data_IF_508595516807
#
_entry.id   IF_508595516807
#
_cell.length_a   1.000
_cell.length_b   1.000
_cell.length_c   1.000
_cell.angle_alpha   90.00
_cell.angle_beta   90.00
_cell.angle_gamma   90.00
#
_symmetry.space_group_name_H-M   'P 1'
#
loop_
_entity.id
_entity.type
_entity.pdbx_description
1 polymer ?
#
# COMPACT_ATOMS: atom_id res chain seq x y z
N UNK A 1 56.11 -1.51 52.42
CA UNK A 1 57.06 -2.09 53.17
C UNK A 1 56.24 -3.86 54.07
N UNK A 2 55.94 -4.42 52.88
CA UNK A 2 55.09 -5.27 53.96
C UNK A 2 53.60 -5.20 53.69
N UNK A 3 52.58 -6.13 53.96
CA UNK A 3 52.30 -7.34 53.00
C UNK A 3 50.83 -7.62 53.50
N UNK A 4 50.07 -8.24 53.01
CA UNK A 4 50.15 -9.80 52.63
C UNK A 4 48.39 -10.23 51.66
N UNK A 5 48.83 -11.24 50.97
CA UNK A 5 47.66 -11.66 50.06
C UNK A 5 47.25 -12.98 51.10
N UNK A 6 46.11 -13.48 51.15
CA UNK A 6 45.44 -14.72 50.54
C UNK A 6 43.84 -14.95 51.01
N UNK A 7 43.86 -16.24 50.14
CA UNK A 7 42.72 -16.96 50.22
C UNK A 7 41.22 -16.44 49.42
N UNK A 8 40.52 -18.13 49.28
CA UNK A 8 39.62 -17.71 47.99
C UNK A 8 38.16 -18.88 48.32
N UNK A 9 37.34 -18.95 47.25
CA UNK A 9 35.67 -19.03 47.38
C UNK A 9 34.85 -20.34 47.70
N UNK A 10 33.86 -20.19 47.92
CA UNK A 10 33.32 -21.09 46.84
C UNK A 10 31.70 -20.55 46.49
N UNK A 11 31.60 -21.14 45.01
CA UNK A 11 30.03 -21.61 44.15
C UNK A 11 28.88 -21.39 44.00
N UNK A 12 28.36 -21.15 42.69
CA UNK A 12 26.95 -21.48 42.43
C UNK A 12 25.87 -20.99 42.62
N UNK A 13 24.67 -20.43 41.97
CA UNK A 13 24.44 -21.62 40.66
C UNK A 13 23.55 -20.61 39.88
N UNK A 14 23.91 -20.95 38.44
CA UNK A 14 22.16 -21.23 37.60
C UNK A 14 21.11 -20.46 37.51
N UNK A 15 21.05 -20.03 36.17
CA UNK A 15 21.63 -19.25 34.77
C UNK A 15 21.63 -18.09 34.09
N UNK A 16 20.53 -18.40 33.17
CA UNK A 16 19.96 -19.28 31.99
C UNK A 16 19.10 -18.37 30.74
N UNK A 17 19.14 -18.73 29.68
CA UNK A 17 20.13 -19.20 28.36
C UNK A 17 20.50 -18.12 27.90
N UNK A 18 21.65 -18.73 26.74
CA UNK A 18 21.52 -18.11 25.34
C UNK A 18 22.51 -19.06 24.72
N UNK A 19 21.74 -19.40 23.42
CA UNK A 19 22.37 -20.57 22.90
C UNK A 19 23.39 -19.93 21.54
N UNK A 20 24.55 -19.85 22.06
CA UNK A 20 26.06 -19.82 21.43
C UNK A 20 26.07 -21.20 20.15
N UNK A 21 26.90 -21.04 19.32
CA UNK A 21 27.14 -22.18 18.62
C UNK A 21 28.35 -22.86 19.73
N UNK A 22 28.44 -24.41 19.80
CA UNK A 22 29.65 -25.03 20.94
C UNK A 22 31.02 -24.75 19.87
N UNK A 23 31.92 -24.29 20.51
CA UNK A 23 33.33 -24.30 20.02
C UNK A 23 33.97 -26.09 19.34
N UNK A 24 33.44 -26.04 19.80
CA UNK A 24 33.75 -28.05 19.32
C UNK A 24 33.59 -27.90 18.09
N UNK A 25 32.72 -27.38 17.34
CA UNK A 25 32.55 -27.53 15.74
C UNK A 25 33.27 -26.81 15.33
N UNK A 26 34.26 -25.61 15.71
CA UNK A 26 34.88 -25.01 14.43
C UNK A 26 36.11 -25.65 14.88
N UNK A 27 36.63 -26.38 15.71
CA UNK A 27 38.45 -26.82 16.03
C UNK A 27 38.46 -28.00 14.71
N UNK A 28 37.31 -28.65 14.67
CA UNK A 28 37.20 -30.03 13.81
C UNK A 28 36.85 -29.75 12.50
N UNK A 29 36.31 -28.63 12.06
CA UNK A 29 37.11 -28.38 10.23
C UNK A 29 37.94 -28.17 9.90
N UNK A 30 39.01 -27.20 10.57
CA UNK A 30 40.89 -26.86 10.38
C UNK A 30 41.18 -28.50 10.91
N UNK A 31 41.22 -29.17 11.76
CA UNK A 31 41.92 -30.08 11.61
C UNK A 31 42.20 -31.27 10.70
N UNK A 32 41.38 -31.36 10.02
CA UNK A 32 40.72 -32.50 9.05
C UNK A 32 41.65 -32.09 8.02
N UNK A 33 41.60 -30.76 7.51
CA UNK A 33 42.87 -30.79 5.86
C UNK A 33 44.53 -30.56 6.94
N UNK A 34 44.68 -30.78 8.26
CA UNK A 34 46.04 -30.55 8.45
C UNK A 34 46.46 -31.98 8.71
N UNK A 35 45.43 -32.88 9.32
CA UNK A 35 45.46 -34.27 9.89
C UNK A 35 46.05 -35.94 9.36
N UNK A 36 46.54 -35.45 7.64
CA UNK A 36 46.87 -36.58 7.22
C UNK A 36 48.21 -35.64 6.30
N UNK A 37 49.44 -35.49 6.85
CA UNK A 37 50.90 -35.39 6.64
C UNK A 37 51.27 -36.71 6.20
N UNK A 38 51.39 -37.03 4.54
CA UNK A 38 51.67 -37.86 3.89
C UNK A 38 53.61 -37.97 4.10
N UNK A 39 53.93 -38.66 5.01
CA UNK A 39 55.35 -38.21 4.63
C UNK A 39 56.05 -38.77 3.21
N UNK A 40 55.87 -38.23 2.13
CA UNK A 40 56.44 -37.64 1.10
C UNK A 40 58.05 -37.05 0.87
N UNK A 41 58.97 -37.98 0.71
CA UNK A 41 60.17 -37.09 0.57
C UNK A 41 60.21 -35.62 -0.33
N UNK A 42 60.64 -34.80 0.27
CA UNK A 42 60.47 -33.11 -0.56
C UNK A 42 61.52 -33.23 -1.85
N UNK A 43 62.65 -33.81 -1.75
CA UNK A 43 63.77 -34.30 -2.50
C UNK A 43 62.63 -34.84 -4.20
N UNK A 44 62.28 -35.65 -3.68
CA UNK A 44 61.16 -36.21 -4.71
C UNK A 44 60.29 -35.42 -5.76
N UNK A 45 60.63 -36.05 -6.93
CA UNK A 45 59.78 -34.98 -8.23
C UNK A 45 58.27 -35.20 -7.69
N UNK A 46 57.91 -35.94 -7.65
CA UNK A 46 56.85 -36.44 -7.31
C UNK A 46 56.06 -35.54 -5.76
N UNK A 47 56.66 -35.42 -4.68
CA UNK A 47 57.08 -34.69 -3.88
C UNK A 47 56.39 -33.32 -3.78
N UNK A 48 57.23 -32.32 -4.91
CA UNK A 48 57.18 -30.96 -5.33
C UNK A 48 55.39 -31.08 -5.37
N UNK A 49 55.44 -31.74 -6.76
CA UNK A 49 54.03 -31.52 -6.90
C UNK A 49 52.76 -31.73 -6.36
N UNK A 50 53.07 -32.13 -5.29
CA UNK A 50 52.03 -32.64 -4.10
C UNK A 50 51.97 -31.73 -3.38
N UNK A 51 53.10 -30.88 -2.62
CA UNK A 51 53.22 -29.53 -1.83
C UNK A 51 52.80 -28.60 -2.58
N UNK A 52 52.89 -28.73 -4.27
CA UNK A 52 52.25 -27.39 -4.72
C UNK A 52 50.84 -27.64 -4.95
N UNK A 53 50.12 -28.81 -4.88
CA UNK A 53 48.89 -28.92 -4.91
C UNK A 53 48.41 -28.96 -3.96
N UNK A 54 48.88 -29.01 -2.70
CA UNK A 54 48.30 -28.61 -1.11
C UNK A 54 48.13 -27.31 -1.07
N UNK A 55 49.10 -26.29 -1.21
CA UNK A 55 49.11 -25.09 -0.72
C UNK A 55 48.53 -24.37 -2.01
N UNK A 56 47.78 -25.10 -3.30
CA UNK A 56 46.74 -24.31 -4.37
C UNK A 56 45.73 -24.90 -3.70
N UNK A 57 45.05 -26.31 -3.06
CA UNK A 57 44.41 -26.14 -2.22
C UNK A 57 43.89 -25.06 -1.28
N UNK A 58 44.46 -24.90 -0.67
CA UNK A 58 44.96 -23.74 0.67
C UNK A 58 44.36 -22.91 0.01
N UNK A 59 44.73 -22.13 -1.22
CA UNK A 59 44.59 -20.87 -1.41
C UNK A 59 43.20 -20.97 -2.06
N UNK A 60 42.75 -21.93 -3.15
CA UNK A 60 41.59 -21.94 -4.02
C UNK A 60 40.16 -22.00 -3.60
N UNK A 61 40.24 -22.65 -2.14
CA UNK A 61 39.44 -23.40 -1.02
C UNK A 61 38.56 -21.51 -0.77
N UNK A 62 39.70 -20.67 0.25
CA UNK A 62 38.54 -19.32 0.37
C UNK A 62 38.12 -18.65 -0.86
N UNK A 63 39.29 -18.73 -1.98
CA UNK A 63 38.59 -18.22 -3.12
C UNK A 63 37.65 -18.26 -4.01
N UNK A 64 37.33 -19.72 -4.14
CA UNK A 64 35.47 -19.57 -4.47
C UNK A 64 34.62 -19.52 -3.53
N UNK A 65 35.06 -19.91 -1.73
CA UNK A 65 34.12 -19.84 -1.03
C UNK A 65 33.50 -18.23 -1.37
N UNK A 66 34.65 -17.23 -1.20
CA UNK A 66 34.26 -15.94 -1.52
C UNK A 66 34.00 -15.31 -2.61
N UNK A 67 33.67 -16.07 -4.18
CA UNK A 67 33.07 -16.09 -5.31
C UNK A 67 31.84 -16.70 -5.13
N UNK A 68 31.69 -17.83 -4.11
CA UNK A 68 30.12 -18.25 -4.41
C UNK A 68 29.21 -17.21 -3.04
N UNK A 69 30.25 -16.72 -2.31
CA UNK A 69 29.37 -15.71 -1.58
C UNK A 69 29.06 -14.76 -1.91
N UNK A 70 29.60 -13.86 -3.28
CA UNK A 70 29.72 -12.71 -3.83
C UNK A 70 28.40 -12.90 -5.03
N UNK A 71 28.63 -13.77 -5.46
CA UNK A 71 27.11 -14.75 -6.67
C UNK A 71 26.20 -14.65 -5.74
N UNK A 72 26.10 -15.00 -4.87
CA UNK A 72 24.81 -15.05 -3.68
C UNK A 72 24.06 -13.54 -3.43
N UNK A 73 25.14 -13.02 -2.81
CA UNK A 73 24.80 -11.52 -2.23
C UNK A 73 24.43 -10.70 -3.99
N UNK A 74 25.34 -10.75 -4.70
CA UNK A 74 24.59 -10.08 -5.64
C UNK A 74 23.11 -10.74 -6.57
N UNK A 75 23.26 -11.41 -6.54
CA UNK A 75 21.63 -12.46 -6.88
C UNK A 75 20.67 -11.94 -5.97
N UNK A 76 21.25 -11.91 -4.62
CA UNK A 76 20.08 -11.72 -3.41
C UNK A 76 20.00 -9.95 -3.92
N UNK A 77 20.87 -9.09 -3.70
CA UNK A 77 20.62 -7.69 -4.36
C UNK A 77 20.16 -7.57 -5.64
N UNK A 78 19.70 -8.26 -6.86
CA UNK A 78 19.10 -8.07 -7.74
C UNK A 78 17.79 -7.94 -7.61
N UNK A 79 17.45 -9.82 -6.38
CA UNK A 79 15.88 -10.07 -6.58
C UNK A 79 15.21 -8.66 -5.46
N UNK A 80 15.85 -8.19 -4.46
CA UNK A 80 15.46 -7.55 -3.70
C UNK A 80 15.03 -5.88 -4.32
N UNK A 81 16.03 -5.52 -5.38
CA UNK A 81 15.72 -4.36 -6.64
C UNK A 81 14.74 -4.56 -6.99
N UNK A 82 14.24 -5.66 -7.74
CA UNK A 82 13.60 -5.92 -8.44
C UNK A 82 11.75 -5.73 -7.72
N UNK A 83 11.78 -6.50 -6.36
CA UNK A 83 10.54 -6.84 -5.62
C UNK A 83 10.52 -4.83 -5.35
N UNK A 84 11.61 -4.22 -4.67
CA UNK A 84 11.37 -2.68 -4.73
C UNK A 84 10.86 -2.03 -5.91
N UNK A 85 11.25 -2.26 -7.12
CA UNK A 85 10.52 -1.82 -8.33
C UNK A 85 9.22 -2.03 -8.72
N UNK A 86 9.23 -3.64 -8.66
CA UNK A 86 7.55 -3.94 -8.22
C UNK A 86 6.83 -3.01 -7.33
N UNK A 87 7.04 -2.78 -5.81
CA UNK A 87 6.55 -2.65 -4.92
C UNK A 87 6.34 -0.91 -5.74
N UNK A 88 7.31 -0.09 -5.79
CA UNK A 88 7.14 1.27 -6.25
C UNK A 88 5.92 1.69 -7.22
N UNK A 89 5.85 0.88 -8.48
CA UNK A 89 4.95 0.87 -9.57
C UNK A 89 3.59 0.71 -8.72
N UNK A 90 3.09 -0.26 -8.32
CA UNK A 90 2.34 -1.00 -7.52
C UNK A 90 1.37 0.09 -6.67
N UNK A 91 2.61 1.00 -5.89
CA UNK A 91 2.02 2.21 -4.90
C UNK A 91 1.62 3.61 -5.76
N UNK A 92 2.53 3.71 -6.61
CA UNK A 92 2.61 4.73 -7.93
C UNK A 92 1.02 4.78 -8.07
N UNK A 93 1.05 3.30 -8.85
CA UNK A 93 -1.03 3.35 -9.63
C UNK A 93 -1.44 3.52 -8.92
N UNK A 94 -1.60 2.64 -7.04
CA UNK A 94 -2.18 3.32 -6.38
C UNK A 94 -2.68 4.72 -6.14
N UNK A 95 -1.58 5.27 -6.03
CA UNK A 95 -2.24 6.62 -5.60
C UNK A 95 -2.46 7.52 -7.27
N UNK A 96 -1.93 7.58 -8.22
CA UNK A 96 -2.62 7.86 -9.20
C UNK A 96 -4.33 7.51 -9.10
N UNK A 97 -4.70 6.15 -9.70
CA UNK A 97 -5.87 5.88 -9.04
C UNK A 97 -6.85 6.60 -7.82
N UNK A 98 -6.05 6.53 -6.98
CA UNK A 98 -6.98 7.32 -5.55
C UNK A 98 -7.10 8.90 -6.25
N UNK A 99 -6.11 9.62 -6.86
CA UNK A 99 -6.09 11.13 -7.30
C UNK A 99 -7.37 11.14 -8.46
N UNK A 100 -7.20 10.28 -9.41
CA UNK A 100 -8.77 9.84 -10.32
C UNK A 100 -9.81 9.97 -9.61
N UNK A 101 -9.85 9.00 -8.56
CA UNK A 101 -11.22 9.06 -8.15
C UNK A 101 -11.56 10.19 -7.34
N UNK A 102 -10.80 10.67 -6.65
CA UNK A 102 -11.01 11.95 -6.13
C UNK A 102 -11.57 12.91 -7.05
N UNK A 103 -11.28 13.33 -8.20
CA UNK A 103 -11.64 13.75 -9.76
C UNK A 103 -13.01 13.62 -10.14
N UNK A 104 -13.30 12.31 -10.04
CA UNK A 104 -14.92 11.22 -10.55
C UNK A 104 -15.81 11.62 -9.35
N UNK A 105 -15.24 11.88 -7.86
CA UNK A 105 -16.26 12.09 -6.95
C UNK A 105 -16.59 13.38 -6.98
N UNK A 106 -15.78 14.48 -7.37
CA UNK A 106 -15.85 15.86 -7.37
C UNK A 106 -17.20 16.26 -8.42
N UNK A 107 -16.72 15.65 -9.79
CA UNK A 107 -17.13 15.95 -11.05
C UNK A 107 -18.92 15.32 -10.78
N UNK A 108 -19.18 14.16 -9.65
CA UNK A 108 -20.40 13.44 -9.88
C UNK A 108 -21.22 14.57 -8.98
N UNK A 109 -20.25 15.00 -7.54
CA UNK A 109 -21.26 15.62 -6.54
C UNK A 109 -21.31 17.22 -6.81
N UNK A 110 -20.49 17.71 -7.97
CA UNK A 110 -20.93 18.80 -9.11
C UNK A 110 -21.87 18.89 -9.93
N UNK A 111 -22.31 17.75 -10.49
CA UNK A 111 -23.13 17.35 -11.22
C UNK A 111 -24.42 17.13 -10.67
N UNK A 112 -24.56 16.37 -8.83
CA UNK A 112 -25.93 16.43 -8.81
C UNK A 112 -25.71 17.74 -8.18
N UNK A 113 -25.16 19.00 -7.52
CA UNK A 113 -25.14 19.72 -7.22
C UNK A 113 -25.94 20.71 -8.44
N UNK A 114 -25.24 20.91 -9.62
CA UNK A 114 -26.02 21.15 -11.36
C UNK A 114 -27.42 20.98 -11.16
N UNK A 115 -28.09 19.60 -11.21
CA UNK A 115 -29.43 19.11 -10.89
C UNK A 115 -30.19 19.57 -9.62
N UNK A 116 -29.71 20.18 -8.85
CA UNK A 116 -29.93 20.75 -7.73
C UNK A 116 -30.94 21.84 -8.21
N UNK A 117 -32.18 21.89 -7.15
CA UNK A 117 -32.86 23.52 -7.13
C UNK A 117 -31.93 24.43 -6.20
N UNK A 118 -30.68 24.33 -5.94
CA UNK A 118 -29.95 24.63 -4.94
C UNK A 118 -28.63 25.12 -5.86
N UNK A 119 -28.91 24.68 -7.21
CA UNK A 119 -27.23 25.07 -8.07
C UNK A 119 -27.38 25.84 -8.90
N UNK A 120 -26.35 26.39 -9.25
CA UNK A 120 -26.29 27.55 -10.31
C UNK A 120 -26.77 27.27 -11.40
N UNK A 121 -27.34 27.90 -11.92
CA UNK A 121 -27.75 28.19 -13.65
C UNK A 121 -27.15 27.37 -14.65
N UNK A 122 -25.67 28.10 -14.74
CA UNK A 122 -24.84 27.99 -15.52
C UNK A 122 -23.59 26.22 -15.37
N UNK A 123 -23.34 25.94 -16.30
CA UNK A 123 -22.57 24.52 -16.35
C UNK A 123 -20.88 24.68 -16.44
N UNK A 124 -20.82 26.53 -15.44
CA UNK A 124 -19.09 26.76 -16.10
C UNK A 124 -18.36 26.30 -15.03
N UNK A 125 -19.00 26.15 -13.64
CA UNK A 125 -18.22 25.31 -13.08
C UNK A 125 -17.84 23.92 -12.91
N UNK A 126 -18.61 23.46 -13.69
CA UNK A 126 -18.43 22.06 -13.88
C UNK A 126 -17.48 21.88 -15.01
N UNK A 127 -17.15 22.69 -15.95
CA UNK A 127 -16.69 22.80 -17.13
C UNK A 127 -15.12 22.62 -16.73
N UNK A 128 -14.83 23.36 -15.60
CA UNK A 128 -13.63 22.91 -15.07
C UNK A 128 -13.31 21.41 -14.11
N UNK A 129 -14.24 21.28 -13.66
CA UNK A 129 -13.82 19.89 -12.93
C UNK A 129 -13.76 18.81 -13.71
N UNK A 130 -14.93 18.80 -15.42
CA UNK A 130 -14.26 18.14 -16.22
C UNK A 130 -13.10 18.05 -16.93
N UNK A 131 -12.32 19.14 -16.99
CA UNK A 131 -10.62 18.94 -17.48
C UNK A 131 -9.97 18.77 -16.58
N UNK A 132 -10.29 18.82 -14.90
CA UNK A 132 -9.49 18.26 -14.11
C UNK A 132 -9.43 16.75 -13.99
N UNK A 133 -10.64 16.10 -14.18
CA UNK A 133 -10.95 14.98 -14.34
C UNK A 133 -10.18 14.04 -15.66
N UNK A 134 -10.02 14.95 -16.59
CA UNK A 134 -9.51 14.31 -18.00
C UNK A 134 -7.98 14.52 -17.86
N UNK A 135 -7.25 15.21 -17.13
CA UNK A 135 -6.05 15.46 -17.02
C UNK A 135 -5.47 14.26 -16.12
N UNK A 136 -6.62 14.23 -15.13
CA UNK A 136 -6.42 12.95 -13.85
C UNK A 136 -6.48 11.34 -14.67
N UNK A 137 -7.43 11.43 -15.20
CA UNK A 137 -7.77 10.21 -16.59
C UNK A 137 -6.22 9.99 -17.75
N UNK A 138 -5.67 10.96 -17.67
CA UNK A 138 -4.81 10.81 -18.89
C UNK A 138 -2.86 10.43 -17.79
N UNK A 139 -3.23 11.05 -16.53
CA UNK A 139 -1.90 10.71 -15.47
C UNK A 139 -2.08 9.40 -15.31
N UNK A 140 -3.00 8.69 -15.08
CA UNK A 140 -2.81 6.73 -14.36
C UNK A 140 -1.80 6.14 -15.92
N UNK A 141 -1.28 5.62 -14.80
CA UNK A 141 0.47 5.04 -16.19
C UNK A 141 -0.05 3.64 -16.18
N UNK A 142 -0.82 3.43 -16.02
CA UNK A 142 -1.86 2.01 -16.44
C UNK A 142 -3.25 1.61 -16.35
N UNK A 143 -4.13 1.11 -16.89
CA UNK A 143 -5.23 0.71 -17.54
C UNK A 143 -5.53 -0.63 -16.99
N UNK A 144 -6.28 -1.23 -15.84
CA UNK A 144 -6.33 -2.73 -16.30
C UNK A 144 -7.48 -2.94 -16.46
N UNK A 145 -7.63 -3.72 -17.88
CA UNK A 145 -8.29 -4.23 -18.71
C UNK A 145 -9.05 -5.28 -18.20
N UNK A 146 -10.29 -5.22 -17.64
CA UNK A 146 -11.31 -6.16 -17.41
C UNK A 146 -12.66 -6.48 -17.73
N UNK A 147 -12.76 -7.37 -18.84
CA UNK A 147 -13.91 -7.83 -19.62
C UNK A 147 -15.38 -7.53 -18.91
N UNK A 148 -15.50 -8.19 -17.54
CA UNK A 148 -16.40 -7.96 -16.62
C UNK A 148 -17.27 -6.68 -16.45
N UNK A 149 -16.12 -5.73 -16.60
CA UNK A 149 -16.89 -4.14 -16.45
C UNK A 149 -17.71 -3.44 -17.05
N UNK A 150 -17.58 -3.93 -18.94
CA UNK A 150 -18.31 -3.67 -19.96
C UNK A 150 -16.96 -2.64 -20.80
N UNK A 151 -18.39 -2.27 -21.94
CA UNK A 151 -17.25 -1.63 -22.85
C UNK A 151 -16.29 -0.40 -22.80
N UNK A 152 -17.20 0.60 -21.91
CA UNK A 152 -16.24 1.73 -20.95
C UNK A 152 -15.64 1.74 -20.32
N UNK A 153 -14.56 0.01 -20.09
CA UNK A 153 -13.87 -0.14 -19.22
C UNK A 153 -12.62 -0.76 -19.93
N UNK A 154 -12.76 -0.87 -20.93
CA UNK A 154 -11.82 -2.10 -21.85
C UNK A 154 -10.60 -0.66 -22.53
N UNK A 155 -10.92 0.33 -22.65
CA UNK A 155 -9.81 1.43 -22.52
C UNK A 155 -9.80 3.01 -22.24
N UNK A 156 -8.82 3.62 -21.54
CA UNK A 156 -9.06 4.99 -21.42
C UNK A 156 -10.16 5.49 -22.43
N UNK A 157 -9.87 5.35 -23.43
CA UNK A 157 -10.44 6.31 -24.95
C UNK A 157 -11.90 5.70 -24.84
N UNK A 158 -12.32 4.12 -25.35
CA UNK A 158 -13.74 4.33 -24.60
C UNK A 158 -14.50 4.34 -23.45
N UNK A 159 -13.63 4.74 -22.51
CA UNK A 159 -14.00 5.45 -20.86
C UNK A 159 -14.08 6.70 -21.39
N UNK A 160 -13.40 7.54 -21.68
CA UNK A 160 -13.31 8.97 -21.94
C UNK A 160 -14.22 9.56 -22.96
N UNK A 161 -14.86 8.68 -23.76
CA UNK A 161 -16.54 8.81 -24.89
C UNK A 161 -17.76 8.48 -24.23
N UNK A 162 -17.10 7.61 -22.86
CA UNK A 162 -18.44 7.07 -22.24
C UNK A 162 -19.04 8.42 -21.41
N UNK A 163 -17.84 8.89 -20.43
CA UNK A 163 -18.09 9.96 -19.84
C UNK A 163 -18.52 11.26 -20.51
N UNK A 164 -18.01 11.37 -21.79
CA UNK A 164 -17.94 12.61 -22.38
C UNK A 164 -19.78 12.75 -23.32
N UNK A 165 -19.71 11.01 -23.71
CA UNK A 165 -21.29 11.36 -23.50
C UNK A 165 -22.32 11.57 -22.66
N UNK A 166 -22.42 11.17 -21.31
CA UNK A 166 -22.99 11.83 -20.32
C UNK A 166 -22.73 12.73 -20.38
N UNK A 167 -21.62 13.90 -20.13
CA UNK A 167 -21.91 15.01 -19.96
C UNK A 167 -22.22 15.81 -20.83
N UNK A 168 -22.41 15.07 -22.30
CA UNK A 168 -23.34 16.29 -23.23
C UNK A 168 -24.77 15.88 -22.87
N UNK A 169 -25.32 14.96 -22.39
CA UNK A 169 -26.81 14.68 -22.37
C UNK A 169 -26.98 15.60 -20.82
N UNK A 170 -26.73 15.91 -19.72
CA UNK A 170 -26.72 16.68 -18.60
C UNK A 170 -27.48 17.42 -18.87
N UNK A 171 -28.67 17.92 -18.90
CA UNK A 171 -29.47 18.47 -19.04
C UNK A 171 -30.50 19.06 -17.68
N UNK A 172 -30.58 19.98 -16.64
CA UNK A 172 -31.02 20.09 -16.01
C UNK A 172 -32.69 20.06 -15.90
N UNK A 173 -33.46 19.99 -17.13
CA UNK A 173 -34.91 20.57 -17.48
C UNK A 173 -35.41 18.83 -17.79
N UNK A 174 -34.56 17.82 -18.00
CA UNK A 174 -34.94 16.32 -18.05
C UNK A 174 -34.21 15.14 -17.32
N UNK A 175 -33.04 15.74 -16.69
CA UNK A 175 -32.37 14.60 -15.78
C UNK A 175 -32.80 14.18 -14.17
N UNK A 176 -32.23 13.11 -13.71
CA UNK A 176 -32.74 12.87 -12.45
C UNK A 176 -31.50 12.86 -11.49
N UNK A 177 -31.24 13.93 -10.62
CA UNK A 177 -30.39 13.31 -9.83
C UNK A 177 -30.64 12.19 -9.32
N UNK A 178 -30.69 11.05 -8.97
CA UNK A 178 -30.81 9.79 -8.29
C UNK A 178 -30.36 9.03 -9.69
N UNK A 179 -30.32 9.25 -10.93
CA UNK A 179 -29.60 8.41 -12.12
C UNK A 179 -28.27 9.04 -12.24
N UNK A 180 -27.96 10.59 -11.90
CA UNK A 180 -26.88 11.31 -12.15
C UNK A 180 -25.65 10.50 -11.08
N UNK A 181 -26.50 10.58 -10.10
CA UNK A 181 -25.58 9.75 -8.77
C UNK A 181 -25.04 8.56 -8.92
N UNK A 182 -26.01 7.39 -9.75
CA UNK A 182 -25.95 5.91 -9.85
C UNK A 182 -25.20 6.01 -11.02
N UNK A 183 -25.30 6.99 -12.04
CA UNK A 183 -24.13 6.46 -13.00
C UNK A 183 -22.60 6.86 -12.51
N UNK A 184 -22.21 7.84 -12.26
CA UNK A 184 -20.83 8.00 -11.13
C UNK A 184 -20.97 7.11 -10.07
N UNK A 185 -21.39 6.70 -9.38
CA UNK A 185 -21.30 5.43 -8.26
C UNK A 185 -20.84 4.59 -9.00
N UNK A 186 -21.67 3.45 -10.08
CA UNK A 186 -20.68 2.81 -10.56
C UNK A 186 -19.59 2.67 -11.28
N UNK A 187 -19.04 3.96 -11.56
CA UNK A 187 -17.85 3.92 -11.94
C UNK A 187 -16.75 4.09 -11.07
N UNK A 188 -17.37 4.13 -9.64
CA UNK A 188 -16.31 4.72 -8.59
C UNK A 188 -16.08 3.61 -8.32
N UNK A 189 -17.38 2.05 -8.11
CA UNK A 189 -17.24 0.91 -7.59
C UNK A 189 -16.30 -0.10 -8.25
N UNK A 190 -16.27 0.44 -9.83
CA UNK A 190 -14.90 0.14 -10.67
C UNK A 190 -13.70 0.17 -10.23
N UNK A 191 -13.51 1.16 -9.94
CA UNK A 191 -12.14 1.77 -9.63
C UNK A 191 -11.95 1.31 -8.37
N UNK A 192 -12.69 1.37 -7.42
CA UNK A 192 -12.33 0.61 -6.24
C UNK A 192 -12.14 -0.55 -6.15
N UNK A 193 -12.20 -1.58 -6.97
CA UNK A 193 -11.89 -2.71 -7.39
C UNK A 193 -10.40 -2.98 -7.89
N UNK A 194 -10.20 -2.18 -8.74
CA UNK A 194 -9.35 -2.10 -9.25
C UNK A 194 -8.02 -1.82 -8.46
N UNK A 195 -8.36 -0.19 -7.32
CA UNK A 195 -7.33 -0.26 -6.10
C UNK A 195 -7.79 -1.50 -5.47
N UNK A 196 -8.71 -2.49 -4.93
CA UNK A 196 -8.27 -3.61 -4.03
C UNK A 196 -7.24 -4.51 -4.57
N UNK A 197 -7.24 -4.83 -6.56
CA UNK A 197 -6.55 -5.44 -7.33
C UNK A 197 -5.18 -5.18 -6.75
N UNK A 198 -4.65 -3.89 -7.17
CA UNK A 198 -3.13 -3.46 -7.33
C UNK A 198 -2.66 -3.87 -5.96
N UNK A 199 -3.53 -3.53 -4.45
CA UNK A 199 -2.77 -3.73 -3.07
C UNK A 199 -2.74 -5.34 -3.30
N UNK A 200 -3.39 -6.17 -3.46
CA UNK A 200 -3.43 -7.70 -3.37
C UNK A 200 -2.40 -8.24 -4.52
N UNK A 201 -1.88 -7.75 -5.67
CA UNK A 201 -1.28 -8.31 -6.89
C UNK A 201 0.25 -7.83 -5.80
N UNK A 202 0.52 -6.97 -4.84
CA UNK A 202 1.95 -6.75 -4.78
C UNK A 202 2.59 -7.29 -3.42
N UNK A 203 3.70 -7.73 -3.58
CA UNK A 203 4.30 -8.49 -2.80
C UNK A 203 4.78 -7.59 -1.26
N UNK A 204 4.23 -6.39 -1.38
CA UNK A 204 4.53 -5.33 -0.27
C UNK A 204 4.23 -5.50 1.19
N UNK A 205 5.38 -6.50 1.96
CA UNK A 205 5.57 -6.48 3.01
C UNK A 205 5.44 -5.87 4.19
N UNK A 206 6.18 -4.40 4.16
CA UNK A 206 6.21 -3.44 4.76
C UNK A 206 4.83 -2.18 4.37
N UNK A 207 4.26 -2.24 2.89
CA UNK A 207 3.66 -1.04 2.86
C UNK A 207 2.47 -1.37 2.94
N UNK A 208 1.85 -2.74 2.27
CA UNK A 208 0.43 -2.64 2.30
C UNK A 208 -0.56 -2.74 3.30
N UNK A 209 -0.29 -2.15 4.49
CA UNK A 209 -0.94 -1.78 5.62
C UNK A 209 -1.31 -0.05 5.25
N UNK A 210 -0.29 0.34 5.02
CA UNK A 210 -1.03 1.67 4.45
C UNK A 210 -1.63 2.16 3.34
N UNK A 211 -1.39 0.94 2.21
CA UNK A 211 -2.42 0.79 0.92
C UNK A 211 -3.86 0.22 1.53
N UNK A 212 -4.09 -0.72 2.54
CA UNK A 212 -5.27 -0.60 2.78
C UNK A 212 -5.78 0.19 3.36
N UNK A 213 -5.00 0.73 4.39
CA UNK A 213 -5.58 1.79 5.07
C UNK A 213 -5.95 3.31 4.39
N UNK A 214 -5.22 3.69 3.39
CA UNK A 214 -5.94 4.52 2.59
C UNK A 214 -7.09 4.16 1.21
N UNK A 215 -7.13 2.72 1.02
CA UNK A 215 -8.00 2.45 0.22
C UNK A 215 -9.56 2.08 1.14
N UNK A 216 -8.91 2.12 2.28
CA UNK A 216 -9.95 1.98 3.43
C UNK A 216 -10.44 3.56 3.93
N UNK A 217 -9.52 4.32 3.58
CA UNK A 217 -9.97 6.04 3.88
C UNK A 217 -11.12 5.96 2.63
N UNK A 218 -10.29 5.93 1.28
CA UNK A 218 -11.18 6.41 -0.33
C UNK A 218 -12.58 5.64 -0.47
N UNK A 219 -12.77 4.36 0.74
CA UNK A 219 -13.88 3.81 0.45
C UNK A 219 -14.90 4.72 1.31
N UNK A 220 -14.52 4.58 2.68
CA UNK A 220 -15.44 5.94 3.74
C UNK A 220 -15.85 7.13 2.95
N UNK A 221 -14.85 7.83 2.27
CA UNK A 221 -14.97 8.98 1.50
C UNK A 221 -16.59 8.90 0.64
N UNK A 222 -16.06 7.74 -0.41
CA UNK A 222 -17.48 7.50 -1.06
C UNK A 222 -18.96 7.44 -0.35
N UNK A 223 -18.59 6.77 0.80
CA UNK A 223 -20.11 6.59 1.21
C UNK A 223 -20.27 7.73 2.00
N UNK A 224 -19.28 8.74 2.61
CA UNK A 224 -20.00 10.36 2.89
C UNK A 224 -20.37 11.02 1.78
N UNK A 225 -20.12 10.65 0.76
CA UNK A 225 -20.20 11.40 -0.93
C UNK A 225 -22.04 10.54 -0.94
N UNK A 226 -22.51 9.55 -0.76
CA UNK A 226 -23.64 9.29 -0.70
C UNK A 226 -24.21 9.43 0.35
N UNK A 227 -23.70 9.66 1.57
CA UNK A 227 -24.71 10.24 2.99
C UNK A 227 -24.56 11.38 2.30
N UNK A 228 -24.11 12.90 1.87
CA UNK A 228 -24.38 14.06 1.51
C UNK A 228 -25.45 14.32 0.69
N UNK A 229 -25.43 13.47 -0.22
CA UNK A 229 -25.95 13.40 -1.22
C UNK A 229 -27.67 13.42 -0.60
N UNK A 230 -27.46 11.97 0.33
CA UNK A 230 -29.36 12.24 0.50
C UNK A 230 -29.09 12.99 1.74
N UNK A 231 -28.72 13.27 1.83
CA UNK A 231 -28.64 14.84 3.34
C UNK A 231 -29.22 16.17 1.97
N UNK A 232 -28.60 16.49 1.01
CA UNK A 232 -28.98 17.01 0.08
C UNK A 232 -30.18 16.53 0.31
N UNK A 233 -30.96 15.61 -0.39
CA UNK A 233 -32.66 15.24 -0.59
C UNK A 233 -33.07 15.58 0.60
N UNK A 234 -32.85 15.09 1.82
CA UNK A 234 -33.74 15.87 2.80
C UNK A 234 -33.95 16.96 3.62
N UNK A 235 -32.86 18.31 3.02
CA UNK A 235 -33.31 19.35 3.21
C UNK A 235 -34.33 20.19 1.82
N UNK A 236 -34.08 19.53 0.48
CA UNK A 236 -35.21 20.04 -0.52
C UNK A 236 -36.32 18.88 -0.35
N UNK A 237 -36.45 18.13 0.10
CA UNK A 237 -38.01 17.59 0.35
C UNK A 237 -38.21 17.69 1.30
N UNK A 238 -37.78 17.99 2.49
CA UNK A 238 -38.43 18.43 3.86
C UNK A 238 -38.40 16.85 4.64
N UNK A 239 -37.79 16.11 4.52
CA UNK A 239 -37.63 14.52 4.70
C UNK A 239 -37.30 13.70 3.61
N UNK A 240 -37.01 12.32 4.50
CA UNK A 240 -36.69 11.53 3.90
C UNK A 240 -37.94 10.31 3.78
N UNK A 241 -37.82 9.31 2.74
CA UNK A 241 -38.92 8.29 2.54
C UNK A 241 -37.93 7.44 3.78
N UNK A 242 -38.94 6.30 4.25
CA UNK A 242 -38.16 4.92 5.08
C UNK A 242 -37.10 4.41 4.14
N UNK A 243 -37.05 4.28 2.47
CA UNK A 243 -36.00 3.33 2.27
C UNK A 243 -34.94 4.25 2.33
N UNK A 244 -34.93 5.73 1.81
CA UNK A 244 -34.07 7.02 1.45
C UNK A 244 -32.98 7.03 3.09
N UNK A 245 -33.80 6.85 4.20
CA UNK A 245 -33.26 6.72 5.36
C UNK A 245 -32.53 5.91 5.97
N UNK A 246 -33.18 4.43 5.29
CA UNK A 246 -32.66 3.15 5.37
C UNK A 246 -31.37 3.40 4.94
N UNK A 247 -31.18 3.93 3.50
CA UNK A 247 -29.56 4.01 2.40
C UNK A 247 -28.82 4.98 3.36
N UNK A 248 -29.57 5.70 3.98
CA UNK A 248 -28.85 7.16 4.48
C UNK A 248 -27.91 6.42 5.60
N UNK A 249 -28.60 5.74 6.80
CA UNK A 249 -27.77 5.41 7.88
C UNK A 249 -27.22 3.86 7.52
N UNK A 250 -27.29 3.44 6.17
CA UNK A 250 -26.35 2.70 5.95
C UNK A 250 -25.17 2.94 5.47
N UNK A 251 -24.91 3.58 4.88
CA UNK A 251 -23.74 4.74 4.66
C UNK A 251 -22.98 4.96 5.38
N UNK A 252 -23.53 5.50 6.60
CA UNK A 252 -23.21 6.36 7.89
C UNK A 252 -22.07 5.30 8.10
N UNK A 253 -22.97 4.31 8.71
CA UNK A 253 -22.64 2.65 8.93
C UNK A 253 -21.18 2.09 8.34
N UNK A 254 -21.25 2.09 7.38
CA UNK A 254 -20.09 1.22 6.12
C UNK A 254 -18.84 2.36 6.13
N UNK A 255 -19.09 3.55 6.14
CA UNK A 255 -18.20 4.57 6.37
C UNK A 255 -17.40 4.50 8.16
N UNK A 256 -18.59 4.64 9.01
CA UNK A 256 -17.65 4.12 10.21
C UNK A 256 -17.02 2.99 10.31
N UNK A 257 -17.42 1.84 9.62
CA UNK A 257 -16.56 0.79 9.98
C UNK A 257 -15.76 0.71 8.96
N UNK A 258 -15.29 1.52 8.06
CA UNK A 258 -14.01 1.48 6.76
C UNK A 258 -12.86 2.07 7.46
N UNK A 259 -13.63 3.44 7.81
CA UNK A 259 -12.36 4.19 8.76
C UNK A 259 -12.17 3.56 10.16
N UNK A 260 -12.58 3.39 10.68
CA UNK A 260 -12.11 2.53 12.10
C UNK A 260 -11.19 1.23 12.01
N UNK A 261 -11.72 0.64 10.29
CA UNK A 261 -10.47 -0.57 9.88
C UNK A 261 -9.15 0.80 9.29
N UNK A 262 -9.29 1.61 9.13
CA UNK A 262 -7.94 2.46 8.82
C UNK A 262 -7.15 2.89 9.55
N UNK A 263 -7.54 3.14 10.29
CA UNK A 263 -6.73 3.51 11.51
C UNK A 263 -6.51 2.37 12.42
N UNK A 264 -6.74 0.97 12.47
CA UNK A 264 -6.40 0.03 12.67
C UNK A 264 -5.27 -0.73 12.00
N UNK A 265 -4.78 -0.45 10.74
CA UNK A 265 -4.32 -0.25 9.68
C UNK A 265 -2.62 0.27 9.82
N UNK A 266 -2.88 1.47 10.16
CA UNK A 266 -1.73 2.36 9.65
C UNK A 266 -2.22 3.86 10.79
N UNK A 267 -1.49 4.04 11.84
CA UNK A 267 -0.87 4.79 12.55
C UNK A 267 -0.70 6.47 11.63
N UNK A 268 -0.71 6.45 10.59
CA UNK A 268 -0.80 7.91 9.52
C UNK A 268 -2.10 8.34 9.71
N UNK A 269 -3.39 7.46 9.89
CA UNK A 269 -4.72 7.97 10.23
C UNK A 269 -4.69 8.44 11.05
N UNK A 270 -4.79 9.97 11.18
CA UNK A 270 -5.10 10.48 12.50
C UNK A 270 -6.70 10.23 12.98
N UNK A 271 -6.83 10.17 14.13
CA UNK A 271 -8.23 9.59 14.67
C UNK A 271 -9.46 10.60 15.20
N UNK A 272 -10.31 10.98 14.02
CA UNK A 272 -11.21 12.00 14.34
C UNK A 272 -12.39 11.64 14.62
N UNK A 273 -12.47 10.75 15.47
CA UNK A 273 -13.41 9.74 16.41
C UNK A 273 -12.89 9.65 18.12
N UNK A 274 -11.89 9.86 18.22
CA UNK A 274 -10.95 9.75 19.67
C UNK A 274 -10.50 10.75 20.31
N UNK A 275 -10.33 12.02 19.89
CA UNK A 275 -10.66 13.36 19.83
C UNK A 275 -12.32 13.87 19.55
N UNK A 276 -12.95 13.77 20.63
CA UNK A 276 -14.32 14.53 21.24
C UNK A 276 -13.92 15.52 21.04
N UNK A 277 -15.00 15.98 20.16
CA UNK A 277 -15.05 17.70 19.70
C UNK A 277 -14.59 18.42 21.26
N UNK A 278 -13.78 19.48 21.05
CA UNK A 278 -13.69 20.07 21.95
C UNK A 278 -14.38 21.37 21.93
N UNK A 279 -14.96 21.65 22.65
CA UNK A 279 -15.94 22.68 23.08
C UNK A 279 -16.00 24.02 22.38
N UNK A 280 -14.38 24.53 21.58
CA UNK A 280 -14.80 25.59 20.69
C UNK A 280 -15.64 26.23 19.45
N UNK A 281 -16.91 25.73 20.05
CA UNK A 281 -17.93 26.49 19.61
C UNK A 281 -18.35 27.79 20.40
N UNK A 282 -17.96 28.76 19.65
CA UNK A 282 -17.64 30.41 19.54
C UNK A 282 -18.94 30.41 20.08
N UNK A 283 -19.42 31.22 21.02
CA UNK A 283 -20.87 31.45 21.68
C UNK A 283 -21.00 32.50 20.42
N UNK A 284 -22.35 32.36 19.60
CA UNK A 284 -22.59 33.27 18.72
C UNK A 284 -23.83 34.44 19.35
N UNK A 285 -23.93 34.82 20.58
CA UNK A 285 -24.14 35.74 21.46
C UNK A 285 -24.19 36.60 22.05
N UNK A 286 -22.31 37.27 21.96
CA UNK A 286 -21.81 38.10 22.45
C UNK A 286 -21.73 39.23 21.33
N UNK A 287 -22.52 39.39 20.42
CA UNK A 287 -22.37 40.85 19.56
C UNK A 287 -23.78 41.24 18.84
#
# INVERSE_FOLDING_TARGET
MQSKCQNTPPALSEDETSQGIPPEWVGGFVGLIIGKCWRGDPLSDTGKRQQILQILSLTLLPILGLWAFTVYSVSDSIKGKTDLEQTQNAVKFSVELGLFLDRIQRERDMSVLYLSILGPETKTFLMNEYLLTDEALLMLSEWPVNDDFGEAFRSKFEFQEHLNAHRNELDPNNFDIYVEMNFYNLLIERFVVWMYGAITESSMASIWKVLVAYQKIVTGMEHIGIERALGTVFYVDGGLSQQLYERYIARVNIFKANYRSAVLYSDIVDPIFQEGVTSDGTNLTDQ
#
